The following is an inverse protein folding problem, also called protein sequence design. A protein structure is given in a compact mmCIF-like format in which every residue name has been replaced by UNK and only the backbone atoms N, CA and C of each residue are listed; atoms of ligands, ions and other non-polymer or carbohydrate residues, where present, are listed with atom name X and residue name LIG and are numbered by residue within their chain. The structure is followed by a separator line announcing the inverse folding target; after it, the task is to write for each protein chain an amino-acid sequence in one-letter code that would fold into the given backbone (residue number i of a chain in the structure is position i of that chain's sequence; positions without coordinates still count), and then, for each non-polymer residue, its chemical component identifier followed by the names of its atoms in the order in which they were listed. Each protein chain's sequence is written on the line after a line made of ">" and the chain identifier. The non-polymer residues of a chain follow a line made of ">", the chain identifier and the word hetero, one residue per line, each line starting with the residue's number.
data_IF_993625750616
#
_entry.id   IF_993625750616
#
_cell.length_a   1.000
_cell.length_b   1.000
_cell.length_c   1.000
_cell.angle_alpha   90.00
_cell.angle_beta   90.00
_cell.angle_gamma   90.00
#
_symmetry.space_group_name_H-M   'P 1'
#
loop_
_entity.id
_entity.type
_entity.pdbx_description
1 polymer ?
#
# COMPACT_ATOMS: atom_id res chain seq x y z
N UNK A 1 26.68 -14.34 3.38
CA UNK A 1 24.74 -14.33 3.16
C UNK A 1 24.55 -13.06 2.41
N UNK A 2 24.91 -11.95 3.11
CA UNK A 2 24.46 -10.66 2.87
C UNK A 2 25.21 -10.01 1.48
N UNK A 3 25.92 -10.09 1.04
CA UNK A 3 26.83 -9.62 0.20
C UNK A 3 26.37 -10.96 -1.31
N UNK A 4 26.26 -12.03 -0.91
CA UNK A 4 24.98 -12.93 -2.24
C UNK A 4 23.74 -12.21 -2.48
N UNK A 5 23.22 -11.87 -1.19
CA UNK A 5 21.80 -11.49 -1.33
C UNK A 5 21.45 -10.20 -1.98
N UNK A 6 22.54 -9.49 -2.02
CA UNK A 6 23.00 -7.65 -2.80
C UNK A 6 23.04 -8.21 -3.83
N UNK A 7 23.96 -9.43 -4.49
CA UNK A 7 24.46 -9.93 -5.65
C UNK A 7 22.84 -10.64 -6.36
N UNK A 8 22.15 -11.05 -5.95
CA UNK A 8 21.36 -12.04 -6.09
C UNK A 8 19.60 -10.97 -5.80
N UNK A 9 20.27 -9.88 -5.08
CA UNK A 9 18.88 -8.84 -5.02
C UNK A 9 17.58 -9.17 -4.22
N UNK A 10 18.22 -10.11 -3.48
CA UNK A 10 17.17 -10.69 -2.22
C UNK A 10 17.20 -10.05 -1.32
N UNK A 11 15.83 -9.73 -0.65
CA UNK A 11 15.66 -9.64 0.69
C UNK A 11 15.17 -10.63 1.79
N UNK A 12 16.14 -10.98 2.64
CA UNK A 12 15.74 -12.10 3.50
C UNK A 12 15.86 -11.47 5.30
N UNK A 13 15.38 -11.90 6.10
CA UNK A 13 16.02 -12.00 7.81
C UNK A 13 16.96 -12.98 8.24
N UNK A 14 17.58 -12.42 8.99
CA UNK A 14 18.68 -12.98 9.09
C UNK A 14 18.34 -14.28 10.39
N UNK A 15 18.34 -15.56 10.35
CA UNK A 15 17.51 -16.36 10.89
C UNK A 15 16.41 -16.91 10.99
N UNK A 16 15.72 -17.62 11.42
CA UNK A 16 13.91 -17.72 10.93
C UNK A 16 13.22 -16.53 10.81
N UNK A 17 12.75 -16.50 9.97
CA UNK A 17 11.72 -15.49 9.56
C UNK A 17 10.23 -14.90 10.32
N UNK A 18 9.99 -16.18 10.85
CA UNK A 18 9.02 -16.39 11.94
C UNK A 18 9.02 -15.84 13.51
N UNK A 19 10.34 -16.46 14.00
CA UNK A 19 10.56 -16.30 15.34
C UNK A 19 11.37 -14.54 15.09
N UNK A 20 11.97 -13.78 13.79
CA UNK A 20 12.37 -12.73 13.70
C UNK A 20 11.10 -11.35 13.76
N UNK A 21 10.02 -11.93 13.21
CA UNK A 21 8.91 -11.07 13.43
C UNK A 21 8.10 -11.08 14.69
N UNK A 22 7.76 -12.17 14.73
CA UNK A 22 7.51 -11.95 16.33
C UNK A 22 8.38 -11.13 17.27
N UNK A 23 9.45 -11.46 17.27
CA UNK A 23 10.33 -10.27 18.20
C UNK A 23 10.20 -9.24 17.88
N UNK A 24 10.14 -8.63 16.72
CA UNK A 24 9.48 -6.96 16.28
C UNK A 24 8.85 -7.26 15.18
N UNK A 25 7.82 -7.15 15.55
CA UNK A 25 6.71 -6.74 14.14
C UNK A 25 6.59 -6.27 13.40
N UNK A 26 7.43 -5.03 13.70
CA UNK A 26 7.42 -3.85 12.65
C UNK A 26 8.54 -3.71 11.13
N UNK A 27 9.23 -5.13 11.77
CA UNK A 27 10.31 -5.89 10.75
C UNK A 27 9.42 -6.32 9.45
N UNK A 28 8.33 -6.49 9.78
CA UNK A 28 7.39 -6.60 8.65
C UNK A 28 6.48 -5.60 7.84
N UNK A 29 6.61 -4.27 8.30
CA UNK A 29 6.25 -3.43 7.49
C UNK A 29 7.79 -2.42 6.92
N UNK A 30 8.75 -2.68 8.00
CA UNK A 30 10.44 -2.14 7.39
C UNK A 30 10.84 -3.29 6.20
N UNK A 31 10.39 -4.89 5.73
CA UNK A 31 10.69 -5.30 5.29
C UNK A 31 9.97 -4.77 3.62
N UNK A 32 8.86 -4.89 3.60
CA UNK A 32 8.36 -4.08 2.31
C UNK A 32 8.88 -2.83 1.83
N UNK A 33 8.91 -1.65 3.00
CA UNK A 33 9.58 -0.11 2.51
C UNK A 33 11.03 -0.69 1.49
N UNK A 34 11.51 -1.54 2.48
CA UNK A 34 13.17 -1.55 2.10
C UNK A 34 12.58 -2.21 0.89
N UNK A 35 12.62 -3.15 0.79
CA UNK A 35 12.09 -3.91 -1.58
C UNK A 35 12.02 -2.43 -2.03
N UNK A 36 10.58 -1.77 -1.54
CA UNK A 36 10.15 -0.74 -2.42
C UNK A 36 11.34 0.31 -2.53
N UNK A 37 11.75 1.12 -1.67
CA UNK A 37 12.81 2.00 -1.69
C UNK A 37 14.01 1.78 -2.44
N UNK A 38 14.28 0.50 -2.50
CA UNK A 38 15.71 -0.03 -2.63
C UNK A 38 15.51 -0.05 -4.68
N UNK A 39 13.73 -0.81 -4.54
CA UNK A 39 13.74 -0.61 -5.87
C UNK A 39 13.24 0.71 -7.21
N UNK A 40 12.73 1.58 -6.00
CA UNK A 40 12.45 2.82 -6.21
C UNK A 40 14.66 3.80 -7.09
N UNK A 41 14.84 3.65 -5.92
CA UNK A 41 16.51 4.03 -6.50
C UNK A 41 17.15 3.51 -7.62
N UNK A 42 17.04 1.88 -7.97
CA UNK A 42 17.49 1.34 -8.86
C UNK A 42 17.30 1.48 -10.47
N UNK A 43 15.75 1.88 -10.28
CA UNK A 43 14.64 2.40 -10.91
C UNK A 43 15.29 3.75 -11.91
N UNK A 44 15.30 5.03 -10.80
CA UNK A 44 15.64 6.30 -10.85
C UNK A 44 17.26 6.09 -11.47
N UNK A 45 17.86 5.46 -10.79
CA UNK A 45 19.27 5.44 -11.25
C UNK A 45 19.40 4.76 -12.94
N UNK A 46 18.93 4.17 -13.30
CA UNK A 46 18.75 3.09 -14.96
C UNK A 46 18.44 4.36 -15.83
N UNK A 47 17.20 4.71 -15.41
CA UNK A 47 16.27 5.93 -16.07
C UNK A 47 17.92 6.67 -16.54
N UNK A 48 18.57 7.21 -15.60
CA UNK A 48 19.56 7.98 -16.20
C UNK A 48 20.81 7.74 -16.92
N UNK A 49 20.70 6.25 -16.73
CA UNK A 49 21.48 5.89 -17.84
C UNK A 49 21.08 5.38 -19.57
N UNK A 50 21.54 6.66 -20.78
CA UNK A 50 21.11 5.98 -21.56
C UNK A 50 20.90 4.54 -22.62
N UNK A 51 21.88 3.45 -21.66
CA UNK A 51 22.17 2.52 -22.24
C UNK A 51 21.73 0.91 -22.13
N UNK A 52 20.97 1.27 -21.08
CA UNK A 52 19.64 0.17 -20.06
C UNK A 52 18.85 0.12 -20.45
N UNK A 53 17.91 -0.75 -20.99
CA UNK A 53 16.68 -1.02 -21.28
C UNK A 53 16.24 -1.09 -19.99
N UNK A 54 14.50 -0.13 -19.61
CA UNK A 54 14.30 -0.62 -18.37
C UNK A 54 13.58 -1.85 -17.95
N UNK A 55 13.61 -2.97 -18.78
CA UNK A 55 13.25 -4.29 -19.00
C UNK A 55 14.75 -5.25 -18.71
N UNK A 56 15.32 -4.71 -18.50
CA UNK A 56 16.88 -5.69 -18.03
C UNK A 56 17.05 -5.37 -16.33
N UNK A 57 16.19 -4.55 -15.49
CA UNK A 57 16.56 -4.26 -14.60
C UNK A 57 16.28 -5.63 -13.64
N UNK A 58 16.78 -6.19 -13.11
CA UNK A 58 16.16 -6.90 -11.92
C UNK A 58 15.98 -6.48 -10.79
N UNK A 59 14.86 -6.60 -10.40
CA UNK A 59 14.38 -5.58 -8.91
C UNK A 59 14.66 -6.62 -8.19
N UNK A 60 15.31 -6.23 -7.03
CA UNK A 60 14.71 -6.37 -5.38
C UNK A 60 13.82 -7.35 -4.95
N UNK A 61 13.68 -8.43 -4.12
CA UNK A 61 12.68 -9.31 -4.29
C UNK A 61 13.12 -9.83 -3.08
N UNK A 62 11.67 -10.37 -2.11
CA UNK A 62 12.03 -10.92 -0.93
C UNK A 62 12.17 -12.94 -1.46
N UNK A 63 12.72 -13.45 -0.77
CA UNK A 63 13.35 -14.45 -0.69
C UNK A 63 11.97 -15.18 -0.02
N UNK A 64 12.13 -16.55 -0.39
CA UNK A 64 10.42 -17.16 -0.46
C UNK A 64 10.15 -17.47 0.75
N UNK A 65 10.73 -17.90 1.42
CA UNK A 65 10.38 -18.16 3.22
C UNK A 65 10.06 -16.95 3.71
N UNK A 66 10.98 -16.10 3.48
CA UNK A 66 10.59 -15.02 4.43
C UNK A 66 9.28 -14.01 3.56
N UNK A 67 9.32 -14.28 2.45
CA UNK A 67 7.98 -13.85 2.17
C UNK A 67 6.66 -14.44 2.23
N UNK A 68 6.53 -15.98 2.60
CA UNK A 68 5.89 -16.77 2.97
C UNK A 68 5.05 -16.04 4.54
N UNK A 69 6.50 -16.44 5.18
CA UNK A 69 6.29 -15.67 7.06
C UNK A 69 6.03 -14.44 6.94
N UNK A 70 6.16 -13.21 5.83
CA UNK A 70 5.30 -11.92 6.01
C UNK A 70 3.86 -12.47 5.73
N UNK A 71 3.78 -12.99 5.01
CA UNK A 71 2.31 -13.12 4.82
C UNK A 71 1.48 -13.78 5.93
N UNK A 72 2.12 -15.24 6.82
CA UNK A 72 1.23 -15.71 7.42
C UNK A 72 1.32 -14.57 8.96
N UNK A 73 2.30 -14.03 8.82
CA UNK A 73 2.87 -13.10 10.19
C UNK A 73 1.81 -11.67 10.40
N UNK A 74 0.88 -11.14 8.77
CA UNK A 74 0.48 -10.16 8.94
C UNK A 74 -0.30 -9.48 10.12
N UNK A 75 -0.71 -10.25 10.85
CA UNK A 75 -1.50 -10.05 11.67
C UNK A 75 -1.10 -9.34 13.14
N UNK A 76 0.57 -9.49 12.93
CA UNK A 76 1.11 -9.05 14.29
C UNK A 76 1.05 -7.92 14.35
N UNK A 77 0.66 -7.02 13.04
CA UNK A 77 0.79 -5.30 12.43
C UNK A 77 -0.11 -4.95 13.69
N UNK A 78 -1.51 -5.53 14.05
CA UNK A 78 -1.97 -5.18 15.27
C UNK A 78 -1.31 -4.84 16.52
N UNK A 79 -0.56 -5.30 16.91
CA UNK A 79 0.13 -5.54 18.23
C UNK A 79 1.24 -4.26 18.07
N UNK A 80 1.40 -3.30 17.20
CA UNK A 80 2.58 -2.34 17.32
C UNK A 80 2.15 -0.98 17.23
N UNK A 81 2.41 -0.23 18.08
CA UNK A 81 2.50 1.30 18.82
C UNK A 81 1.98 1.66 17.11
N UNK A 82 0.77 2.06 17.15
CA UNK A 82 0.21 3.07 15.94
C UNK A 82 1.12 4.25 15.49
N UNK A 83 2.13 4.85 16.71
CA UNK A 83 3.19 5.92 16.30
C UNK A 83 4.29 5.11 15.44
N UNK A 84 4.41 3.61 15.80
CA UNK A 84 5.97 3.07 15.08
C UNK A 84 5.03 3.06 13.52
N UNK A 85 4.01 2.50 13.10
CA UNK A 85 3.70 2.15 12.22
C UNK A 85 3.57 3.13 11.00
N UNK A 86 2.86 4.49 11.74
CA UNK A 86 2.74 6.03 10.87
C UNK A 86 4.42 6.55 10.52
N UNK A 87 5.44 6.24 11.63
CA UNK A 87 6.42 6.42 11.47
C UNK A 87 7.11 5.60 10.25
N UNK A 88 6.95 4.66 10.03
CA UNK A 88 7.49 3.72 8.98
C UNK A 88 7.01 3.65 7.14
N UNK A 89 5.00 3.96 7.62
CA UNK A 89 4.83 4.58 6.34
C UNK A 89 5.13 6.05 6.03
N UNK A 90 4.83 7.02 6.70
CA UNK A 90 5.50 8.35 6.37
C UNK A 90 7.17 8.17 5.71
N UNK A 91 8.15 7.28 6.49
CA UNK A 91 9.72 7.33 5.47
C UNK A 91 8.82 6.50 4.19
N UNK A 92 7.84 5.21 3.76
CA UNK A 92 7.87 4.50 2.89
C UNK A 92 7.02 5.58 1.85
N UNK A 93 6.02 6.22 2.01
CA UNK A 93 5.47 7.29 1.48
C UNK A 93 6.50 8.32 0.80
N UNK A 94 7.21 8.70 1.79
CA UNK A 94 8.38 10.33 1.71
C UNK A 94 9.75 9.30 0.36
N UNK A 95 10.03 8.17 0.72
CA UNK A 95 11.34 7.48 0.00
C UNK A 95 11.03 6.72 -0.83
N UNK A 96 9.61 5.86 -1.07
CA UNK A 96 9.86 5.18 -2.08
C UNK A 96 9.17 5.31 -3.36
N UNK A 97 8.25 4.12 -3.61
CA UNK A 97 7.54 4.43 -4.48
C UNK A 97 6.05 4.14 -4.11
N UNK A 98 5.13 4.96 -4.05
CA UNK A 98 3.74 4.83 -3.41
C UNK A 98 3.20 3.57 -3.80
N UNK A 99 2.97 3.38 -5.32
CA UNK A 99 1.85 2.47 -6.20
C UNK A 99 2.79 1.41 -5.60
N UNK A 100 3.74 1.18 -5.46
CA UNK A 100 5.01 -0.33 -5.90
C UNK A 100 4.53 -0.72 -4.06
N UNK A 101 4.17 0.55 -3.12
CA UNK A 101 4.20 0.01 -1.63
C UNK A 101 3.04 -0.47 -1.61
N UNK A 102 1.70 0.30 -1.83
CA UNK A 102 0.58 -0.25 -1.71
C UNK A 102 0.32 -1.65 -2.27
N UNK A 103 0.78 -1.75 -3.49
CA UNK A 103 0.92 -3.48 -4.26
C UNK A 103 1.32 -4.53 -3.09
N UNK A 104 2.57 -4.09 -2.94
CA UNK A 104 3.08 -4.94 -1.84
C UNK A 104 2.76 -5.47 -0.45
N UNK A 105 1.42 -4.28 0.19
CA UNK A 105 0.46 -4.34 1.29
C UNK A 105 -0.72 -5.31 1.18
N UNK A 106 -0.83 -5.38 -0.34
CA UNK A 106 -2.17 -5.60 -1.03
C UNK A 106 -1.54 -7.28 -0.40
N UNK A 107 -0.33 -7.55 -1.63
CA UNK A 107 -0.12 -9.33 -1.91
C UNK A 107 0.54 -9.70 -0.20
N UNK A 108 0.74 -8.68 0.25
CA UNK A 108 0.83 -9.27 1.87
C UNK A 108 -0.42 -9.82 2.85
N UNK A 109 -1.43 -9.10 2.43
CA UNK A 109 -2.54 -9.06 3.00
C UNK A 109 -2.66 -7.90 4.42
N UNK A 110 -1.62 -6.85 4.27
CA UNK A 110 -1.71 -6.15 5.23
C UNK A 110 -2.22 -4.49 5.01
N UNK A 111 -2.85 -4.56 3.61
CA UNK A 111 -3.82 -3.11 3.23
C UNK A 111 -5.03 -3.09 4.05
N UNK A 112 -6.10 -4.15 4.21
CA UNK A 112 -6.95 -4.15 5.01
C UNK A 112 -6.75 -3.82 6.67
N UNK A 113 -5.92 -4.05 7.01
CA UNK A 113 -5.07 -3.88 8.38
C UNK A 113 -5.01 -2.18 8.56
N UNK A 114 -4.11 -1.51 7.67
CA UNK A 114 -3.64 -0.07 7.56
C UNK A 114 -4.24 0.65 6.66
N UNK A 115 -5.02 0.28 5.87
CA UNK A 115 -6.05 1.23 4.80
C UNK A 115 -7.10 0.41 4.55
N UNK A 116 -8.23 0.44 6.17
CA UNK A 116 -9.28 -0.68 5.58
C UNK A 116 -10.51 0.22 4.55
N UNK A 117 -10.39 1.67 4.53
CA UNK A 117 -11.25 2.30 3.99
C UNK A 117 -10.70 2.16 2.15
N UNK A 118 -9.54 1.57 1.99
CA UNK A 118 -8.96 2.01 0.94
C UNK A 118 -9.19 0.26 0.35
N UNK A 119 -9.19 -0.68 1.12
CA UNK A 119 -9.68 -1.99 0.73
C UNK A 119 -11.41 -2.29 0.33
N UNK A 120 -11.46 -1.56 1.27
CA UNK A 120 -13.17 -1.67 0.41
C UNK A 120 -13.48 -1.14 -0.68
N UNK A 121 -13.01 -0.46 -1.29
CA UNK A 121 -12.59 0.21 -2.44
C UNK A 121 -12.75 -0.80 -3.98
N UNK A 122 -11.95 -1.94 -3.41
CA UNK A 122 -11.79 -2.61 -4.45
C UNK A 122 -13.28 -3.68 -4.77
N UNK A 123 -13.20 -4.04 -6.15
CA UNK A 123 -14.04 -4.40 -7.16
C UNK A 123 -15.44 -3.65 -6.89
N UNK A 124 -15.51 -2.45 -6.60
CA UNK A 124 -16.67 -1.20 -6.81
C UNK A 124 -16.55 -0.98 -7.82
N UNK A 125 -17.33 -1.30 -8.86
CA UNK A 125 -17.95 -0.84 -10.32
C UNK A 125 -18.10 0.57 -10.04
N UNK A 126 -17.58 1.12 -11.32
CA UNK A 126 -18.34 2.54 -11.65
C UNK A 126 -18.53 2.88 -13.02
N UNK A 127 -19.59 4.11 -12.77
CA UNK A 127 -20.25 3.88 -14.31
C UNK A 127 -18.79 4.11 -15.30
N UNK A 128 -19.14 3.02 -16.31
CA UNK A 128 -18.14 3.08 -17.55
C UNK A 128 -17.61 3.98 -18.20
N UNK A 129 -19.12 4.99 -18.65
CA UNK A 129 -19.05 6.41 -19.30
C UNK A 129 -18.26 7.42 -18.73
N UNK A 130 -17.84 7.03 -17.32
CA UNK A 130 -16.64 8.15 -16.97
C UNK A 130 -15.45 7.25 -16.41
N UNK A 131 -15.60 6.16 -15.90
CA UNK A 131 -14.45 5.51 -15.21
C UNK A 131 -14.30 4.20 -15.88
N UNK A 132 -13.22 3.84 -16.91
CA UNK A 132 -13.38 2.37 -17.17
C UNK A 132 -12.54 1.38 -16.41
N UNK A 133 -12.53 1.63 -15.00
CA UNK A 133 -12.23 1.02 -13.64
C UNK A 133 -12.69 0.59 -12.11
N UNK A 134 -12.68 0.26 -11.53
CA UNK A 134 -13.41 -0.16 -10.54
C UNK A 134 -12.25 1.28 -9.59
N UNK A 135 -13.19 1.30 -8.38
CA UNK A 135 -12.43 2.53 -7.29
C UNK A 135 -11.41 2.24 -7.28
N UNK A 136 -11.06 1.19 -6.87
CA UNK A 136 -9.31 0.75 -6.52
C UNK A 136 -8.25 0.74 -7.28
N UNK A 137 -8.58 0.29 -8.68
CA UNK A 137 -7.97 0.51 -10.01
C UNK A 137 -7.49 2.37 -10.41
N UNK A 138 -8.93 2.86 -9.95
CA UNK A 138 -8.87 4.09 -10.42
C UNK A 138 -7.82 4.78 -9.11
N UNK A 139 -7.91 4.82 -8.10
CA UNK A 139 -7.03 5.21 -6.87
C UNK A 139 -5.95 4.75 -7.00
N UNK A 140 -5.66 3.50 -7.43
CA UNK A 140 -3.91 3.20 -7.91
C UNK A 140 -3.30 3.21 -8.68
N UNK A 141 -3.88 3.70 -10.31
CA UNK A 141 -3.50 4.32 -11.02
C UNK A 141 -3.34 6.08 -10.83
N UNK A 142 -4.16 6.54 -10.46
CA UNK A 142 -3.76 7.91 -10.07
C UNK A 142 -2.51 8.45 -9.36
N UNK A 143 -2.67 7.13 -8.01
CA UNK A 143 -1.56 7.63 -7.33
C UNK A 143 0.10 6.95 -7.89
N UNK A 144 -0.43 5.87 -9.17
CA UNK A 144 0.74 5.82 -10.25
C UNK A 144 1.44 7.09 -11.16
N UNK A 145 0.53 7.88 -11.66
CA UNK A 145 0.93 9.21 -12.19
C UNK A 145 1.51 10.02 -10.75
N UNK A 146 0.82 10.25 -10.09
CA UNK A 146 1.08 11.39 -9.04
C UNK A 146 2.54 11.26 -8.54
N UNK A 147 3.03 10.02 -8.75
CA UNK A 147 4.85 10.07 -7.99
C UNK A 147 5.29 10.50 -8.72
N UNK A 148 5.24 10.69 -10.04
CA UNK A 148 6.31 10.99 -11.21
C UNK A 148 6.66 12.68 -11.18
N UNK A 149 5.32 13.38 -10.50
CA UNK A 149 5.19 15.08 -10.37
C UNK A 149 4.97 15.14 -9.06
N UNK A 150 5.21 14.44 -8.19
CA UNK A 150 4.89 15.00 -6.49
C UNK A 150 5.71 13.88 -5.53
N UNK A 151 6.65 14.69 -4.77
CA UNK A 151 7.61 14.01 -3.92
C UNK A 151 6.91 14.41 -2.25
N UNK A 152 5.86 14.99 -2.10
CA UNK A 152 5.19 14.96 -0.66
C UNK A 152 4.37 13.88 -0.24
N UNK A 153 4.25 13.42 0.61
CA UNK A 153 4.34 11.93 1.44
C UNK A 153 2.52 12.72 1.31
N UNK A 154 2.24 13.42 1.91
CA UNK A 154 0.92 14.23 2.52
C UNK A 154 -0.16 14.19 1.17
N UNK A 155 0.63 14.82 -0.04
CA UNK A 155 -0.14 14.64 -1.00
C UNK A 155 -0.25 13.12 -1.64
N UNK A 156 0.75 12.21 -1.10
CA UNK A 156 0.61 11.18 -1.35
C UNK A 156 -0.73 9.97 -0.94
N UNK A 157 -0.57 10.55 0.21
CA UNK A 157 -1.45 9.89 1.11
C UNK A 157 -3.14 10.88 1.13
N UNK A 158 -2.98 11.96 0.69
CA UNK A 158 -4.54 12.59 -0.27
C UNK A 158 -5.19 11.66 -0.74
N UNK A 159 -3.89 11.60 -1.92
CA UNK A 159 -4.72 10.75 -2.86
C UNK A 159 -4.77 9.16 -2.76
N UNK A 160 -4.43 8.68 -1.88
CA UNK A 160 -5.33 7.59 -1.35
C UNK A 160 -6.46 7.43 -1.20
N UNK A 161 -6.73 8.37 -0.49
CA UNK A 161 -8.68 8.82 -0.17
C UNK A 161 -9.07 9.47 -0.97
N UNK A 162 -8.84 10.31 -1.95
CA UNK A 162 -9.60 11.15 -2.65
C UNK A 162 -11.00 10.43 -3.21
N UNK A 163 -10.93 9.51 -3.28
CA UNK A 163 -11.88 8.62 -3.98
C UNK A 163 -12.57 7.84 -3.15
N UNK A 164 -12.19 7.11 -2.12
CA UNK A 164 -12.49 6.25 -1.28
C UNK A 164 -14.25 6.28 -0.85
N UNK A 165 -14.29 7.17 -0.54
CA UNK A 165 -15.99 7.59 -0.23
C UNK A 165 -17.58 7.31 -0.80
N UNK A 166 -16.44 6.83 -2.72
CA UNK A 166 -17.47 6.51 -3.31
C UNK A 166 -17.93 4.96 -3.24
N UNK A 167 -17.48 4.33 -2.19
CA UNK A 167 -17.95 2.97 -2.24
C UNK A 167 -19.26 2.94 -1.92
N UNK A 168 -19.65 4.23 -0.77
CA UNK A 168 -21.07 4.44 -0.41
C UNK A 168 -22.47 4.95 -1.35
N UNK A 169 -21.40 5.31 -2.36
CA UNK A 169 -22.05 6.26 -3.41
C UNK A 169 -22.66 4.77 -4.67
N UNK A 170 -21.58 4.10 -4.34
CA UNK A 170 -21.46 2.93 -5.36
C UNK A 170 -21.87 1.08 -5.38
N UNK A 171 -22.08 1.35 -3.69
CA UNK A 171 -22.33 0.47 -2.92
C UNK A 171 -23.08 -0.88 -3.83
N UNK A 172 -24.27 -0.52 -4.58
CA UNK A 172 -25.07 -1.28 -5.33
C UNK A 172 -24.50 -1.88 -6.94
N UNK A 173 -23.51 -1.45 -6.59
CA UNK A 173 -23.06 -2.17 -8.44
C UNK A 173 -22.08 -2.97 -8.22
N UNK A 174 -22.16 -3.60 -6.86
CA UNK A 174 -21.18 -5.06 -6.97
C UNK A 174 -20.49 -5.07 -5.73
N UNK A 175 -20.75 -4.75 -4.41
CA UNK A 175 -20.41 -5.75 -3.40
C UNK A 175 -21.33 -5.88 -2.47
N UNK A 176 -21.42 -6.70 -1.77
CA UNK A 176 -23.18 -7.08 -0.88
C UNK A 176 -22.19 -6.84 0.39
N UNK A 177 -22.01 -5.31 0.79
CA UNK A 177 -21.76 -4.53 2.07
C UNK A 177 -22.54 -5.13 2.95
N UNK A 178 -22.00 -5.72 4.48
CA UNK A 178 -22.89 -5.18 5.55
C UNK A 178 -23.47 -3.66 5.48
N UNK A 179 -24.56 -4.34 6.67
CA UNK A 179 -25.31 -2.93 7.06
C UNK A 179 -24.50 -1.92 7.71
N UNK A 180 -23.30 -2.65 8.08
CA UNK A 180 -22.81 -1.68 9.03
C UNK A 180 -21.17 -0.78 8.17
N UNK A 181 -20.61 -1.53 7.85
CA UNK A 181 -19.87 -0.99 6.24
C UNK A 181 -20.95 -0.54 5.18
N UNK A 182 -21.65 -0.40 5.19
CA UNK A 182 -22.76 0.81 4.35
C UNK A 182 -22.60 1.78 5.48
N UNK A 183 -23.45 1.84 6.61
CA UNK A 183 -23.30 2.40 8.01
C UNK A 183 -22.21 3.43 7.76
N UNK A 184 -20.97 3.20 7.67
CA UNK A 184 -19.81 3.78 8.13
C UNK A 184 -19.64 4.95 6.91
N UNK A 185 -19.95 4.30 5.53
CA UNK A 185 -19.66 4.76 3.97
C UNK A 185 -20.93 5.85 4.16
N UNK A 186 -22.07 5.65 4.48
CA UNK A 186 -22.91 6.22 4.33
C UNK A 186 -23.46 7.57 5.50
N UNK A 187 -22.75 7.75 6.85
CA UNK A 187 -22.47 8.25 7.99
C UNK A 187 -22.55 9.40 7.06
N UNK A 188 -21.95 10.19 6.03
CA UNK A 188 -21.45 11.75 6.03
C UNK A 188 -22.33 12.21 4.74
N UNK A 189 -22.97 13.24 3.91
CA UNK A 189 -24.11 13.39 3.35
C UNK A 189 -23.28 13.10 1.62
N UNK A 190 -24.27 13.17 1.02
CA UNK A 190 -24.28 12.25 -0.36
C UNK A 190 -23.04 13.02 -1.22
N UNK A 191 -22.09 13.79 -0.41
CA UNK A 191 -20.62 14.05 -1.16
C UNK A 191 -19.62 12.98 -1.18
N UNK A 192 -19.00 12.09 -1.79
CA UNK A 192 -18.03 11.25 -1.67
C UNK A 192 -16.78 11.85 -1.43
N UNK A 193 -16.72 12.91 -1.44
CA UNK A 193 -15.55 13.86 -1.11
C UNK A 193 -15.54 13.82 0.50
N UNK A 194 -16.58 14.61 1.16
CA UNK A 194 -16.87 14.42 2.28
C UNK A 194 -16.60 13.32 3.28
N UNK A 195 -17.18 12.05 2.62
CA UNK A 195 -17.24 10.94 3.08
C UNK A 195 -15.98 10.25 3.06
N UNK A 196 -14.95 10.50 1.99
CA UNK A 196 -13.32 10.04 2.00
C UNK A 196 -12.70 11.53 2.94
N UNK A 197 -12.73 12.26 2.89
CA UNK A 197 -12.34 12.95 4.39
C UNK A 197 -12.48 12.17 5.42
N UNK A 198 -13.86 11.91 5.82
CA UNK A 198 -14.14 11.20 7.02
C UNK A 198 -13.41 10.29 7.53
N UNK A 199 -13.65 9.16 6.03
CA UNK A 199 -12.66 7.45 6.17
C UNK A 199 -11.47 7.82 6.02
N UNK A 200 -11.08 8.80 5.95
CA UNK A 200 -9.51 9.38 6.08
C UNK A 200 -8.81 9.34 7.52
N UNK A 201 -9.90 10.39 8.18
CA UNK A 201 -9.45 10.49 9.46
C UNK A 201 -9.79 9.17 10.29
N UNK A 202 -10.57 8.82 10.39
CA UNK A 202 -10.90 7.44 11.02
C UNK A 202 -9.49 6.59 10.95
N UNK A 203 -9.19 6.01 9.70
CA UNK A 203 -8.54 5.39 9.70
C UNK A 203 -7.34 6.02 9.83
N UNK A 204 -6.67 7.32 9.73
CA UNK A 204 -5.59 8.20 10.42
C UNK A 204 -5.69 8.23 12.06
N UNK A 205 -6.87 7.91 12.53
CA UNK A 205 -7.03 7.78 14.21
C UNK A 205 -6.72 6.16 14.72
N UNK A 206 -7.00 5.97 13.74
CA UNK A 206 -6.31 4.22 13.83
C UNK A 206 -5.29 3.47 13.45
N UNK A 207 -4.12 4.66 13.16
CA UNK A 207 -2.81 4.38 12.44
C UNK A 207 -2.02 5.48 13.96
#
# INVERSE_FOLDING_TARGET
>A
MGIQDLVLKKLRTVGNPDTRFQEDSLRLLRGLRFVNVLNQKLLTTTKNKKSDPINKVRLFDFEPETWKSIKSNHNLLKTIAKERIKEELTKAFSQGNPFGLVGLLDEAEMLVILFPALALTKHVDQPIRYHPFDVYSHIILTLYHLQAINTNYLVRFAMLYHDVGKVGQYAEYGKNLSKEEIRILLAGPLNHRFSSAVLAEEDFRNL
#
